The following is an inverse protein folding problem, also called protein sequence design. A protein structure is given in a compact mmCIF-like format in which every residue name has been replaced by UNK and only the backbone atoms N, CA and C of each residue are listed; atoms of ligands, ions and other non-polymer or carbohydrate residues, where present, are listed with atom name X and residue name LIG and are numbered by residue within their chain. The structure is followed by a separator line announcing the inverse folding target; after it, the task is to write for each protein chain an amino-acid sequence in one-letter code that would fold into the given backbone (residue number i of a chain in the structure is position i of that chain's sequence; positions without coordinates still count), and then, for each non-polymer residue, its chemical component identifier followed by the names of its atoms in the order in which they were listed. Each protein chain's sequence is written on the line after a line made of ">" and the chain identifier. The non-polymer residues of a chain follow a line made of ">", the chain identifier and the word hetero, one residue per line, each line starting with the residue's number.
data_IF_988803496881
#
_entry.id   IF_988803496881
#
_cell.length_a   1.000
_cell.length_b   1.000
_cell.length_c   1.000
_cell.angle_alpha   90.00
_cell.angle_beta   90.00
_cell.angle_gamma   90.00
#
_symmetry.space_group_name_H-M   'P 1'
#
loop_
_entity.id
_entity.type
_entity.pdbx_description
1 polymer ?
#
# COMPACT_ATOMS: atom_id res chain seq x y z
N UNK A 1 2.95 15.50 17.65
CA UNK A 1 2.42 14.96 16.88
C UNK A 1 2.42 15.07 15.31
N UNK A 2 2.67 14.36 14.59
CA UNK A 2 2.81 14.58 12.92
C UNK A 2 0.88 15.24 12.60
N UNK A 3 1.05 16.62 11.52
CA UNK A 3 0.07 17.02 11.37
C UNK A 3 -1.08 15.98 9.84
N UNK A 4 -2.01 15.68 10.37
CA UNK A 4 -2.46 14.78 9.03
C UNK A 4 -3.20 15.49 8.33
N UNK A 5 -3.03 15.61 7.18
CA UNK A 5 -3.63 16.35 6.33
C UNK A 5 -4.61 15.79 4.89
N UNK A 6 -6.01 15.66 5.01
CA UNK A 6 -6.60 15.17 4.00
C UNK A 6 -6.98 16.37 3.25
N UNK A 7 -6.90 16.13 1.47
CA UNK A 7 -6.98 16.50 0.55
C UNK A 7 -8.00 15.97 -0.23
N UNK A 8 -9.16 17.14 -0.31
CA UNK A 8 -9.97 16.26 -1.97
C UNK A 8 -9.66 16.89 -2.96
N UNK A 9 -9.63 16.38 -3.60
CA UNK A 9 -9.21 16.19 -5.25
C UNK A 9 -8.57 15.32 -5.87
N UNK A 10 -8.37 15.28 -7.18
CA UNK A 10 -7.61 14.70 -7.87
C UNK A 10 -7.03 14.18 -7.87
N UNK A 11 -6.33 13.22 -7.61
CA UNK A 11 -4.53 12.79 -7.90
C UNK A 11 -3.84 13.16 -8.74
N UNK A 12 -4.59 13.13 -10.07
CA UNK A 12 -4.00 13.65 -10.96
C UNK A 12 -3.32 15.54 -10.90
N UNK A 13 -3.87 16.02 -10.61
CA UNK A 13 -3.79 17.12 -10.56
C UNK A 13 -2.96 17.91 -9.48
N UNK A 14 -2.06 17.11 -8.26
CA UNK A 14 -1.53 16.80 -7.51
C UNK A 14 -0.37 16.73 -7.20
N UNK A 15 0.93 17.16 -6.47
CA UNK A 15 2.19 16.74 -6.74
C UNK A 15 3.00 17.22 -5.20
N UNK A 16 3.85 16.64 -4.83
CA UNK A 16 4.33 16.99 -3.39
C UNK A 16 5.51 16.63 -3.76
N UNK A 17 6.83 16.76 -1.83
CA UNK A 17 7.64 15.90 -1.36
C UNK A 17 7.00 15.31 -0.73
N UNK A 18 7.65 14.11 -0.43
CA UNK A 18 7.09 12.61 1.11
C UNK A 18 8.52 11.84 0.65
N UNK A 19 8.19 11.06 1.74
CA UNK A 19 9.37 10.27 2.52
C UNK A 19 9.04 8.82 1.45
N UNK A 20 7.65 8.73 1.51
CA UNK A 20 6.79 7.16 1.27
C UNK A 20 6.18 7.69 0.59
N UNK A 21 5.43 7.30 -0.54
CA UNK A 21 4.54 7.09 -0.88
C UNK A 21 3.30 5.20 -0.99
N UNK A 22 2.52 5.49 -0.21
CA UNK A 22 1.56 4.11 0.17
C UNK A 22 0.31 4.28 -0.81
N UNK A 23 -0.03 3.70 -1.39
CA UNK A 23 -1.08 3.66 -2.69
C UNK A 23 -1.87 2.27 -2.88
N UNK A 24 -3.55 2.28 -2.79
CA UNK A 24 -4.17 1.98 -3.28
C UNK A 24 -4.84 2.12 -4.66
N UNK A 25 -4.31 1.88 -5.40
CA UNK A 25 -4.98 2.51 -6.70
C UNK A 25 -5.96 1.85 -7.52
N UNK A 26 -6.75 2.44 -8.38
CA UNK A 26 -7.85 1.84 -8.84
C UNK A 26 -7.30 0.42 -9.92
N UNK A 27 -8.32 -0.95 -9.24
CA UNK A 27 -7.50 -2.42 -10.12
C UNK A 27 -7.34 -2.02 -11.61
N UNK A 28 -8.37 -1.58 -12.44
CA UNK A 28 -8.55 -1.19 -13.71
C UNK A 28 -7.50 -0.03 -14.01
N UNK A 29 -6.63 1.17 -13.27
CA UNK A 29 -5.82 1.91 -13.52
C UNK A 29 -4.83 1.10 -14.57
N UNK A 30 -4.63 1.80 -15.94
CA UNK A 30 -3.80 1.61 -16.41
C UNK A 30 -1.83 1.99 -15.69
N UNK A 31 -1.77 1.16 -16.24
CA UNK A 31 0.29 1.37 -15.55
C UNK A 31 0.75 2.33 -15.88
N UNK A 32 0.61 3.30 -16.78
CA UNK A 32 1.27 4.44 -17.90
C UNK A 32 0.14 5.97 -17.20
N UNK A 33 -0.84 5.37 -16.90
CA UNK A 33 -1.41 6.57 -16.20
C UNK A 33 -1.21 6.24 -14.42
N UNK A 34 -0.77 5.59 -13.98
CA UNK A 34 -0.51 5.43 -12.76
C UNK A 34 0.98 6.11 -12.38
N UNK A 35 1.71 5.46 -13.26
CA UNK A 35 2.78 6.23 -13.13
C UNK A 35 2.77 7.66 -13.70
N UNK A 36 2.16 8.14 -14.59
CA UNK A 36 2.13 9.43 -14.91
C UNK A 36 1.79 10.16 -13.47
N UNK A 37 0.91 9.98 -12.40
CA UNK A 37 0.06 10.40 -11.06
C UNK A 37 1.28 10.37 -10.32
N UNK A 38 1.77 8.76 -10.18
CA UNK A 38 2.66 8.91 -8.47
C UNK A 38 4.00 9.35 -9.00
N UNK A 39 4.65 9.79 -10.10
CA UNK A 39 5.77 10.53 -10.28
C UNK A 39 5.71 12.12 -10.23
N UNK A 40 4.64 12.64 -10.38
CA UNK A 40 4.32 14.27 -9.59
C UNK A 40 4.38 14.53 -8.02
N UNK A 41 5.04 13.25 -7.68
CA UNK A 41 5.51 12.93 -6.13
C UNK A 41 7.08 12.50 -6.33
N UNK A 42 7.84 13.96 -5.57
CA UNK A 42 9.40 13.30 -5.21
C UNK A 42 9.05 12.94 -3.70
N UNK A 43 9.17 11.05 -4.19
CA UNK A 43 9.74 10.10 -2.96
C UNK A 43 10.53 9.26 -2.96
N UNK A 44 11.04 8.83 -2.51
CA UNK A 44 12.82 8.07 -2.71
C UNK A 44 11.80 6.47 -2.76
N UNK A 45 10.56 6.24 -1.99
CA UNK A 45 9.97 5.25 -1.83
C UNK A 45 8.56 4.90 -1.96
N UNK A 46 8.19 3.81 -2.71
CA UNK A 46 6.49 3.35 -3.08
C UNK A 46 6.40 1.96 -2.60
N UNK A 47 5.02 1.93 -2.04
CA UNK A 47 4.04 0.93 -1.59
C UNK A 47 3.26 1.18 -2.12
N UNK A 48 2.68 0.05 -2.98
CA UNK A 48 1.51 0.07 -3.90
C UNK A 48 0.90 -1.18 -3.66
N UNK A 49 -0.06 -1.66 -3.05
CA UNK A 49 -0.86 -2.57 -3.20
C UNK A 49 -2.25 -2.49 -4.73
N UNK A 50 -1.32 -3.26 -5.28
CA UNK A 50 -2.43 -3.61 -6.61
C UNK A 50 -2.21 -5.07 -7.00
N UNK A 51 -2.65 -5.57 -8.49
CA UNK A 51 -2.99 -6.75 -8.68
C UNK A 51 -1.27 -6.86 -9.61
N UNK A 52 -0.94 -7.92 -9.84
CA UNK A 52 -0.05 -7.98 -10.34
C UNK A 52 0.39 -7.37 -11.80
N UNK A 53 -0.83 -7.85 -12.64
CA UNK A 53 -1.20 -7.16 -14.01
C UNK A 53 -0.88 -5.76 -13.64
N UNK A 54 -0.87 -4.82 -13.16
CA UNK A 54 -0.77 -3.59 -12.41
C UNK A 54 0.53 -2.99 -12.22
N UNK A 55 0.87 -3.83 -11.97
CA UNK A 55 2.89 -3.99 -10.88
C UNK A 55 3.49 -4.14 -12.26
N UNK A 56 3.30 -5.14 -12.72
CA UNK A 56 3.70 -5.70 -14.22
C UNK A 56 3.73 -4.32 -15.28
N UNK A 57 2.82 -3.52 -15.12
CA UNK A 57 2.66 -2.43 -16.40
C UNK A 57 3.01 -1.39 -16.00
N UNK A 58 3.50 -0.93 -14.61
CA UNK A 58 4.07 -0.10 -14.07
C UNK A 58 5.04 0.22 -13.48
N UNK A 59 6.02 -0.91 -13.31
CA UNK A 59 7.66 -0.81 -13.08
C UNK A 59 8.17 -0.58 -14.38
N UNK A 60 7.88 -0.55 -15.52
CA UNK A 60 8.93 -0.45 -16.47
C UNK A 60 8.88 1.12 -17.11
N UNK A 61 7.74 1.94 -16.63
CA UNK A 61 7.25 3.64 -16.67
C UNK A 61 7.84 3.89 -15.62
N UNK A 62 8.20 3.65 -14.42
CA UNK A 62 8.88 4.24 -12.92
C UNK A 62 10.07 4.41 -12.79
N UNK A 63 10.30 5.31 -12.45
CA UNK A 63 11.59 5.62 -11.37
C UNK A 63 11.98 4.58 -10.53
N UNK A 64 11.28 4.47 -9.75
CA UNK A 64 11.63 3.16 -8.83
C UNK A 64 11.79 1.64 -9.57
N UNK A 65 12.82 1.24 -8.62
CA UNK A 65 13.19 -0.19 -8.83
C UNK A 65 12.34 -0.95 -7.74
N UNK A 66 11.77 -1.66 -8.75
CA UNK A 66 11.31 -3.15 -7.68
C UNK A 66 12.22 -3.76 -6.65
N UNK A 67 11.93 -3.83 -5.32
CA UNK A 67 12.62 -4.36 -4.21
C UNK A 67 12.12 -5.38 -3.46
N UNK A 68 10.76 -5.69 -3.56
CA UNK A 68 10.39 -6.79 -3.15
C UNK A 68 8.74 -6.89 -3.14
N UNK A 69 8.03 -7.93 -2.87
CA UNK A 69 6.73 -8.11 -3.35
C UNK A 69 6.32 -8.40 -1.45
N UNK A 70 4.75 -8.51 -1.47
CA UNK A 70 4.48 -9.13 -0.16
C UNK A 70 2.68 -9.32 -0.32
N UNK A 71 2.19 -9.96 0.84
CA UNK A 71 1.55 -10.90 0.73
C UNK A 71 0.16 -9.88 2.02
N UNK A 72 -0.68 -9.02 1.60
CA UNK A 72 -1.70 -8.36 2.65
C UNK A 72 -2.44 -9.80 2.94
N UNK A 73 -2.61 -10.28 4.07
CA UNK A 73 -3.88 -11.40 4.54
C UNK A 73 -5.01 -10.60 4.96
N UNK A 74 -6.18 -10.22 3.88
CA UNK A 74 -7.48 -9.80 4.70
C UNK A 74 -8.55 -11.16 5.23
N UNK A 75 -7.89 -11.51 6.48
CA UNK A 75 -8.32 -12.61 7.16
C UNK A 75 -10.25 -12.69 6.79
N UNK A 76 -10.90 -11.55 6.34
CA UNK A 76 -12.29 -11.31 6.48
C UNK A 76 -12.68 -12.21 4.68
N UNK A 77 -13.69 -13.30 4.66
CA UNK A 77 -13.94 -13.72 3.07
C UNK A 77 -14.76 -12.78 2.52
N UNK A 78 -14.18 -12.76 1.03
CA UNK A 78 -15.07 -11.68 0.44
C UNK A 78 -16.34 -12.21 0.31
N UNK A 79 -17.59 -11.30 -0.09
CA UNK A 79 -18.78 -11.73 0.43
C UNK A 79 -18.95 -12.20 -1.61
N UNK A 80 -18.37 -12.10 -2.55
CA UNK A 80 -17.73 -12.94 -3.40
C UNK A 80 -18.79 -14.48 -3.29
N UNK A 81 -19.81 -14.41 -4.42
CA UNK A 81 -20.35 -16.09 -3.88
C UNK A 81 -20.40 -16.62 -5.44
N UNK A 82 -19.27 -16.39 -6.12
CA UNK A 82 -18.70 -17.13 -7.20
C UNK A 82 -18.30 -18.49 -6.94
N UNK A 83 -18.60 -19.57 -7.46
CA UNK A 83 -18.29 -21.22 -6.93
C UNK A 83 -17.18 -21.65 -7.85
N UNK A 84 -16.90 -20.58 -9.01
CA UNK A 84 -16.37 -20.90 -10.40
C UNK A 84 -14.87 -19.92 -9.68
N UNK A 85 -14.38 -19.49 -8.69
CA UNK A 85 -12.84 -19.16 -8.13
C UNK A 85 -12.75 -19.45 -7.12
N UNK A 86 -11.67 -19.38 -6.54
CA UNK A 86 -11.27 -19.53 -5.16
C UNK A 86 -11.11 -18.59 -4.77
N UNK A 87 -11.57 -18.45 -2.74
CA UNK A 87 -11.67 -17.24 -2.24
C UNK A 87 -10.36 -16.56 -2.09
N UNK A 88 -10.13 -15.50 -3.03
CA UNK A 88 -8.80 -14.78 -2.48
C UNK A 88 -9.17 -13.75 -1.62
N UNK A 89 -8.35 -13.88 -0.36
CA UNK A 89 -8.35 -12.98 0.54
C UNK A 89 -7.53 -12.20 0.78
N UNK A 90 -6.42 -12.79 -0.04
CA UNK A 90 -5.02 -12.36 -0.28
C UNK A 90 -4.79 -10.83 -1.23
N UNK A 91 -4.31 -9.25 -0.48
CA UNK A 91 -4.00 -8.47 -1.85
C UNK A 91 -2.19 -8.37 -2.10
N UNK A 92 -1.88 -8.62 -3.00
CA UNK A 92 -0.60 -8.11 -3.48
C UNK A 92 -0.09 -6.93 -3.14
N UNK A 93 1.10 -6.62 -2.57
CA UNK A 93 1.46 -5.36 -2.14
C UNK A 93 3.28 -5.38 -2.65
N UNK A 94 3.47 -4.28 -3.56
CA UNK A 94 4.67 -4.17 -3.63
C UNK A 94 5.28 -3.53 -3.03
N UNK A 95 6.66 -3.43 -3.22
CA UNK A 95 7.57 -1.95 -2.42
C UNK A 95 8.82 -1.77 -3.80
N UNK A 96 8.92 -1.01 -3.92
CA UNK A 96 9.81 0.11 -4.40
C UNK A 96 10.66 1.26 -4.15
N UNK A 97 11.70 1.49 -4.94
CA UNK A 97 12.62 2.02 -4.17
C UNK A 97 13.28 3.21 -5.39
N UNK A 98 13.79 4.47 -4.86
CA UNK A 98 14.95 4.87 -5.84
C UNK A 98 16.08 4.07 -5.95
N UNK A 99 16.84 4.07 -7.28
CA UNK A 99 18.28 3.16 -7.25
C UNK A 99 18.77 3.54 -6.26
N UNK A 100 19.09 4.96 -6.18
CA UNK A 100 20.06 5.38 -5.07
C UNK A 100 19.69 5.36 -3.52
N UNK A 101 18.36 5.12 -3.44
CA UNK A 101 17.78 4.96 -2.05
C UNK A 101 18.08 3.92 -1.23
N UNK A 102 18.77 3.62 -0.13
CA UNK A 102 18.39 3.08 1.27
C UNK A 102 16.94 2.43 1.54
N UNK A 103 16.83 0.92 1.43
CA UNK A 103 15.55 0.75 1.85
C UNK A 103 15.03 1.09 3.18
N UNK A 104 13.59 1.62 2.64
CA UNK A 104 13.17 2.23 4.42
C UNK A 104 12.67 1.09 5.37
N UNK A 105 13.11 -0.23 5.09
CA UNK A 105 12.22 -1.61 5.53
C UNK A 105 13.98 -1.99 6.18
N UNK A 106 13.81 -1.73 7.41
CA UNK A 106 15.04 -2.32 8.22
C UNK A 106 14.78 -4.45 8.10
N UNK A 107 15.63 -5.03 8.17
CA UNK A 107 15.40 -6.76 7.91
C UNK A 107 16.47 -7.27 9.10
N UNK A 108 16.78 -6.01 9.87
CA UNK A 108 17.69 -6.60 11.17
C UNK A 108 17.11 -6.29 12.41
N UNK A 109 16.26 -5.63 12.78
CA UNK A 109 15.06 -5.52 14.33
C UNK A 109 13.95 -6.35 13.83
N UNK A 110 13.98 -7.36 13.46
CA UNK A 110 12.47 -7.90 13.35
C UNK A 110 11.88 -8.99 14.54
N UNK A 111 11.84 -8.55 15.20
CA UNK A 111 11.18 -9.80 16.61
C UNK A 111 9.76 -9.85 16.22
N UNK A 112 9.35 -10.88 16.27
CA UNK A 112 8.12 -11.81 16.08
C UNK A 112 7.67 -11.87 17.43
N UNK A 113 6.40 -11.48 17.99
CA UNK A 113 6.09 -11.50 19.52
C UNK A 113 5.89 -13.29 19.48
N UNK A 114 5.20 -14.32 18.48
CA UNK A 114 5.07 -15.44 18.15
C UNK A 114 5.86 -16.45 17.44
N UNK A 115 6.82 -16.36 17.45
CA UNK A 115 8.02 -17.20 17.40
C UNK A 115 9.71 -16.94 18.33
N UNK A 116 9.94 -18.12 18.90
CA UNK A 116 11.42 -18.90 19.34
C UNK A 116 12.15 -18.84 18.81
N UNK A 117 12.79 -17.78 18.23
CA UNK A 117 13.91 -17.79 17.60
C UNK A 117 15.38 -17.32 17.76
N UNK A 118 16.45 -18.26 18.68
CA UNK A 118 17.45 -17.49 19.21
C UNK A 118 18.24 -16.72 18.04
N UNK A 119 17.97 -17.18 16.95
CA UNK A 119 18.76 -16.98 15.40
C UNK A 119 18.16 -15.59 14.91
N UNK A 120 18.79 -14.86 14.25
CA UNK A 120 18.32 -13.75 13.13
C UNK A 120 17.90 -14.40 12.24
N UNK A 121 16.44 -14.97 11.93
CA UNK A 121 16.28 -15.38 10.33
C UNK A 121 15.19 -14.59 9.68
N UNK A 122 15.10 -14.61 8.58
CA UNK A 122 14.41 -14.39 7.58
C UNK A 122 13.27 -14.64 7.42
N UNK A 123 12.08 -13.41 7.48
CA UNK A 123 10.88 -13.74 7.89
C UNK A 123 10.02 -13.06 7.04
N UNK A 124 8.98 -13.71 6.30
CA UNK A 124 8.19 -13.67 5.33
C UNK A 124 7.30 -12.35 5.16
N UNK A 125 7.02 -11.72 4.19
CA UNK A 125 6.25 -10.40 3.35
C UNK A 125 4.99 -10.71 3.75
N UNK A 126 4.99 -11.34 4.93
CA UNK A 126 3.12 -11.48 4.79
C UNK A 126 3.03 -10.48 6.24
N UNK A 127 2.07 -9.23 5.59
CA UNK A 127 1.51 -8.05 6.81
C UNK A 127 0.25 -8.42 7.23
N UNK A 128 -0.19 -8.99 8.86
CA UNK A 128 -1.54 -9.24 9.30
C UNK A 128 -1.84 -8.12 9.97
N UNK A 129 -3.54 -7.67 9.96
CA UNK A 129 -4.08 -7.09 10.00
C UNK A 129 -5.01 -7.19 11.53
N UNK A 130 -4.23 -6.38 12.25
CA UNK A 130 -4.66 -6.71 13.59
C UNK A 130 -5.83 -7.13 14.16
N UNK A 131 -6.31 -7.86 14.86
CA UNK A 131 -7.64 -8.77 14.83
C UNK A 131 -8.23 -7.72 16.08
N UNK A 132 -7.81 -6.75 16.63
CA UNK A 132 -8.31 -5.96 17.91
C UNK A 132 -9.70 -4.66 16.92
N UNK A 133 -10.65 -5.27 17.16
CA UNK A 133 -11.46 -3.68 16.88
C UNK A 133 -11.40 -2.62 17.39
N UNK A 134 -10.41 -1.71 16.87
CA UNK A 134 -10.61 0.23 17.21
C UNK A 134 -12.09 0.17 17.38
N UNK A 135 -11.97 0.25 19.10
CA UNK A 135 -13.41 0.78 19.69
C UNK A 135 -13.95 1.93 18.35
N UNK A 136 -15.02 1.63 17.65
CA UNK A 136 -15.47 2.93 16.60
C UNK A 136 -15.90 4.35 17.37
N UNK A 137 -15.18 5.05 17.81
CA UNK A 137 -15.73 6.10 18.46
C UNK A 137 -16.25 6.57 17.31
N UNK A 138 -18.03 7.21 17.48
CA UNK A 138 -18.68 7.14 16.40
C UNK A 138 -18.45 8.36 15.19
N UNK A 139 -18.02 7.63 14.23
CA UNK A 139 -18.03 8.31 13.14
C UNK A 139 -19.35 8.08 12.39
N UNK A 140 -20.34 9.29 12.56
CA UNK A 140 -21.55 9.04 11.63
C UNK A 140 -21.71 9.01 10.23
N UNK A 141 -22.25 8.16 9.75
CA UNK A 141 -22.27 7.77 8.47
C UNK A 141 -22.23 8.87 7.65
N UNK A 142 -22.10 9.58 7.03
CA UNK A 142 -22.92 9.81 5.65
C UNK A 142 -23.23 9.23 4.79
N UNK A 143 -24.56 9.38 4.72
CA UNK A 143 -25.24 7.98 3.45
C UNK A 143 -25.43 8.90 2.20
N UNK A 144 -24.01 8.10 1.61
CA UNK A 144 -24.18 7.70 -0.24
C UNK A 144 -23.51 6.98 -0.41
N UNK A 145 -23.95 5.73 -1.46
CA UNK A 145 -23.50 5.02 -2.12
C UNK A 145 -23.12 6.15 -3.45
N UNK A 146 -22.22 5.73 -4.24
CA UNK A 146 -20.87 6.79 -5.65
C UNK A 146 -20.38 7.81 -5.08
N UNK A 147 -19.24 7.85 -4.99
CA UNK A 147 -18.33 7.93 -5.60
C UNK A 147 -17.14 8.09 -5.62
N UNK A 148 -16.03 7.71 -5.76
CA UNK A 148 -14.35 7.19 -5.45
C UNK A 148 -13.47 8.38 -4.61
N UNK A 149 -13.27 8.03 -3.12
CA UNK A 149 -12.29 8.84 -2.66
C UNK A 149 -10.94 7.64 -2.34
N UNK A 150 -9.68 7.86 -3.05
CA UNK A 150 -8.87 6.85 -2.61
C UNK A 150 -7.67 7.90 -2.04
N UNK A 151 -7.96 7.31 -0.77
CA UNK A 151 -6.75 7.88 0.05
C UNK A 151 -5.21 8.07 -0.08
N UNK A 152 -5.02 9.45 -0.40
CA UNK A 152 -2.87 9.58 -0.04
C UNK A 152 -2.86 9.92 1.42
N UNK A 153 -2.21 8.55 1.84
CA UNK A 153 -1.71 9.44 2.80
C UNK A 153 -0.28 9.68 3.23
N UNK A 154 -0.05 11.14 3.32
CA UNK A 154 1.07 12.10 3.60
C UNK A 154 1.83 11.85 5.09
N UNK A 155 2.77 10.69 5.21
CA UNK A 155 3.68 10.85 6.82
C UNK A 155 4.64 11.70 6.28
N UNK A 156 4.59 13.02 6.72
CA UNK A 156 5.81 13.90 6.94
C UNK A 156 6.80 13.39 8.30
N UNK A 157 7.71 13.23 8.09
CA UNK A 157 8.70 13.58 9.24
C UNK A 157 9.39 14.36 9.39
N UNK A 158 10.11 15.35 9.87
CA UNK A 158 10.68 16.28 10.23
C UNK A 158 12.64 16.01 10.48
#
# INVERSE_FOLDING_TARGET
>A
MAAITLIEADSATQSGKADLIFADPPFDLPGDVLAEILQRYDAPHLVLIATMRQILAFAPLSPWAFSFDFVLDGVMPKQSKSRQQPNYTHQTGAYFKKPEAKSAFDRYSRQRSDTFSAEPGYWPTIFHAPRKMLKRTAWQKPSCYNRYPRLIYRAISH
#
